data_IF_465743742599
#
_entry.id   IF_465743742599
#
_cell.length_a   1.000
_cell.length_b   1.000
_cell.length_c   1.000
_cell.angle_alpha   90.00
_cell.angle_beta   90.00
_cell.angle_gamma   90.00
#
_symmetry.space_group_name_H-M   'P 1'
#
loop_
_entity.id
_entity.type
_entity.pdbx_description
1 polymer ?
#
# COMPACT_ATOMS: atom_id res chain seq x y z
N UNK A 1 21.98 -24.79 -20.49
CA UNK A 1 21.30 -25.45 -19.32
C UNK A 1 19.66 -25.38 -19.14
N UNK A 2 18.72 -26.14 -19.68
CA UNK A 2 17.28 -26.06 -19.17
C UNK A 2 16.88 -25.18 -18.03
N UNK A 3 16.51 -24.26 -17.40
CA UNK A 3 15.84 -23.84 -16.37
C UNK A 3 14.83 -24.48 -15.94
N UNK A 4 14.96 -25.61 -14.91
CA UNK A 4 13.54 -26.58 -14.65
C UNK A 4 12.54 -25.63 -13.91
N UNK A 5 11.76 -25.26 -14.06
CA UNK A 5 10.07 -24.46 -13.21
C UNK A 5 10.08 -25.59 -12.11
N UNK A 6 11.23 -24.83 -11.06
CA UNK A 6 10.69 -25.03 -9.75
C UNK A 6 9.63 -24.68 -8.79
N UNK A 7 8.37 -25.69 -9.11
CA UNK A 7 7.34 -25.02 -8.53
C UNK A 7 7.52 -25.02 -6.64
N UNK A 8 7.75 -23.91 -6.72
CA UNK A 8 8.67 -23.42 -4.83
C UNK A 8 7.23 -24.33 -4.07
N UNK A 9 7.80 -25.34 -3.26
CA UNK A 9 6.80 -25.92 -2.72
C UNK A 9 6.45 -25.28 -1.16
N UNK A 10 5.48 -24.11 -1.52
CA UNK A 10 5.18 -23.24 -0.36
C UNK A 10 5.04 -23.94 0.99
N UNK A 11 5.50 -23.88 1.99
CA UNK A 11 5.71 -24.57 2.76
C UNK A 11 3.71 -24.11 3.92
N UNK A 12 2.82 -24.93 4.13
CA UNK A 12 1.79 -24.81 5.43
C UNK A 12 2.04 -23.68 5.92
N UNK A 13 3.35 -23.41 6.57
CA UNK A 13 3.05 -21.98 8.02
C UNK A 13 2.97 -20.96 6.89
N UNK A 14 3.84 -20.77 6.01
CA UNK A 14 3.45 -19.58 5.20
C UNK A 14 2.52 -19.26 4.12
N UNK A 15 1.83 -20.20 3.71
CA UNK A 15 0.43 -20.27 3.02
C UNK A 15 -0.44 -19.82 4.46
N UNK A 16 -0.71 -20.31 5.35
CA UNK A 16 -1.61 -20.01 6.99
C UNK A 16 -1.09 -18.66 7.11
N UNK A 17 0.06 -18.82 7.20
CA UNK A 17 -0.09 -16.90 7.92
C UNK A 17 -0.18 -16.33 7.19
N UNK A 18 0.05 -16.35 5.37
CA UNK A 18 -0.98 -15.29 4.81
C UNK A 18 -2.45 -15.38 4.71
N UNK A 19 -2.83 -16.04 4.68
CA UNK A 19 -4.65 -16.76 4.31
C UNK A 19 -4.83 -16.22 5.81
N UNK A 20 -4.03 -15.39 7.23
CA UNK A 20 -4.90 -15.39 7.89
C UNK A 20 -5.09 -13.78 7.86
N UNK A 21 -4.42 -13.10 6.82
CA UNK A 21 -4.84 -11.67 6.36
C UNK A 21 -6.11 -11.89 6.34
N UNK A 22 -6.60 -12.34 4.94
CA UNK A 22 -8.24 -11.53 4.13
C UNK A 22 -9.06 -12.44 5.14
N UNK A 23 -8.65 -13.80 6.05
CA UNK A 23 -9.76 -14.47 7.09
C UNK A 23 -10.18 -14.35 8.00
N UNK A 24 -9.34 -13.77 8.82
CA UNK A 24 -8.82 -13.30 10.03
C UNK A 24 -8.39 -11.76 10.30
N UNK A 25 -7.85 -10.98 9.66
CA UNK A 25 -7.02 -9.82 9.54
C UNK A 25 -8.05 -8.98 8.99
N UNK A 26 -8.49 -9.10 8.60
CA UNK A 26 -9.27 -8.02 7.56
C UNK A 26 -10.94 -7.65 8.73
N UNK A 27 -11.27 -8.73 8.75
CA UNK A 27 -12.62 -8.65 9.75
C UNK A 27 -12.34 -8.06 10.62
N UNK A 28 -11.11 -8.00 11.51
CA UNK A 28 -11.30 -7.19 12.69
C UNK A 28 -10.23 -5.95 12.83
N UNK A 29 -9.56 -6.09 11.80
CA UNK A 29 -9.18 -4.37 10.96
C UNK A 29 -11.02 -3.47 10.62
N UNK A 30 -11.68 -4.26 9.75
CA UNK A 30 -13.05 -3.21 10.08
C UNK A 30 -13.87 -3.27 10.65
N UNK A 31 -13.47 -4.27 12.03
CA UNK A 31 -14.75 -4.03 12.64
C UNK A 31 -13.82 -2.89 13.94
N UNK A 32 -12.81 -2.67 13.76
CA UNK A 32 -11.67 -1.07 14.63
C UNK A 32 -12.03 -0.05 13.67
N UNK A 33 -12.18 -0.12 12.16
CA UNK A 33 -12.77 0.89 11.77
C UNK A 33 -14.16 1.36 11.65
N UNK A 34 -14.26 0.41 11.72
CA UNK A 34 -15.97 0.65 12.17
C UNK A 34 -16.89 1.47 13.20
N UNK A 35 -15.82 1.02 14.30
CA UNK A 35 -15.95 1.78 15.80
C UNK A 35 -15.51 3.36 16.10
N UNK A 36 -14.42 3.43 15.26
CA UNK A 36 -14.01 5.21 14.94
C UNK A 36 -14.41 5.63 13.47
N UNK A 37 -15.22 5.53 12.85
CA UNK A 37 -15.88 5.45 11.74
C UNK A 37 -14.79 6.32 11.04
N UNK A 38 -13.24 5.59 10.96
CA UNK A 38 -12.37 5.92 9.84
C UNK A 38 -12.78 4.88 8.71
N UNK A 39 -12.31 5.64 7.30
CA UNK A 39 -11.92 5.16 6.15
C UNK A 39 -10.58 4.44 5.75
N UNK A 40 -10.34 3.56 4.67
CA UNK A 40 -9.17 3.47 4.94
C UNK A 40 -9.12 3.01 3.18
N UNK A 41 -7.77 2.72 2.71
CA UNK A 41 -7.72 1.99 1.51
C UNK A 41 -7.22 1.26 1.32
N UNK A 42 -7.74 0.00 0.88
CA UNK A 42 -6.80 -1.38 0.87
C UNK A 42 -6.49 -1.75 -0.73
N UNK A 43 -5.24 -1.58 -0.81
CA UNK A 43 -4.56 -1.57 -1.79
C UNK A 43 -4.71 -3.60 -2.35
N UNK A 44 -5.50 -4.05 -3.19
CA UNK A 44 -5.78 -5.54 -3.57
C UNK A 44 -4.89 -6.43 -4.50
N UNK A 45 -4.08 -7.32 -4.08
CA UNK A 45 -3.70 -8.30 -5.41
C UNK A 45 -4.73 -8.60 -6.23
N UNK A 46 -4.71 -8.74 -7.27
CA UNK A 46 -5.75 -9.37 -8.26
C UNK A 46 -6.34 -11.10 -7.91
N UNK A 47 -5.10 -11.74 -7.75
CA UNK A 47 -5.31 -13.17 -7.13
C UNK A 47 -5.61 -13.43 -5.70
N UNK A 48 -5.52 -12.48 -4.54
CA UNK A 48 -6.26 -12.32 -3.53
C UNK A 48 -7.09 -11.91 -3.83
N UNK A 49 -7.63 -11.17 -4.60
CA UNK A 49 -9.68 -11.09 -4.75
C UNK A 49 -10.33 -12.47 -5.40
N UNK A 50 -9.44 -12.70 -5.92
CA UNK A 50 -9.90 -14.73 -6.71
C UNK A 50 -9.65 -15.05 -6.05
N UNK A 51 -8.78 -15.40 -4.67
CA UNK A 51 -8.90 -16.70 -3.38
C UNK A 51 -9.92 -16.19 -2.37
N UNK A 52 -9.75 -15.32 -2.04
CA UNK A 52 -10.91 -14.48 -0.85
C UNK A 52 -11.69 -13.42 -1.01
N UNK A 53 -12.75 -14.12 -1.86
CA UNK A 53 -13.45 -12.73 -2.66
C UNK A 53 -14.53 -12.49 -1.38
N UNK A 54 -14.70 -12.92 -0.28
CA UNK A 54 -15.84 -12.78 0.91
C UNK A 54 -15.02 -11.40 1.56
N UNK A 55 -13.23 -11.56 1.43
CA UNK A 55 -12.91 -10.44 2.01
C UNK A 55 -13.05 -9.29 1.15
N UNK A 56 -12.84 -9.40 0.29
CA UNK A 56 -12.94 -7.94 -0.74
C UNK A 56 -14.23 -7.40 -1.09
N UNK A 57 -15.44 -8.11 -0.74
CA UNK A 57 -16.37 -7.83 -0.50
C UNK A 57 -17.29 -7.22 0.81
N UNK A 58 -16.54 -7.74 1.78
CA UNK A 58 -16.62 -7.50 3.25
C UNK A 58 -15.67 -5.46 3.42
N UNK A 59 -14.63 -5.66 2.81
CA UNK A 59 -14.32 -4.19 2.64
C UNK A 59 -14.83 -3.16 1.50
N UNK A 60 -15.34 -3.58 0.42
CA UNK A 60 -16.38 -2.88 -0.28
C UNK A 60 -18.06 -2.46 0.28
N UNK A 61 -18.39 -3.55 0.45
CA UNK A 61 -19.65 -3.55 1.83
C UNK A 61 -19.54 -2.37 2.84
N UNK A 62 -18.39 -2.08 3.36
CA UNK A 62 -17.76 -1.57 4.59
C UNK A 62 -17.86 0.20 4.14
N UNK A 63 -17.91 0.25 2.66
CA UNK A 63 -17.32 1.57 2.36
C UNK A 63 -15.76 2.22 1.75
N UNK A 64 -14.94 1.09 2.22
CA UNK A 64 -13.93 1.78 2.23
C UNK A 64 -12.87 1.30 0.28
N UNK A 65 -12.14 2.36 0.21
CA UNK A 65 -11.64 2.34 -0.91
C UNK A 65 -10.72 1.25 -1.37
N UNK A 66 -10.80 0.17 -2.38
CA UNK A 66 -10.20 -0.48 -2.90
C UNK A 66 -9.27 -0.08 -3.89
N UNK A 67 -7.74 -0.28 -4.15
CA UNK A 67 -6.52 0.48 -4.32
C UNK A 67 -6.45 -0.99 -5.50
N UNK A 68 -5.40 -0.83 -6.39
CA UNK A 68 -4.78 -1.71 -7.62
C UNK A 68 -3.72 -2.25 -6.94
N UNK A 69 -2.61 -3.51 -6.70
CA UNK A 69 -1.36 -3.91 -6.23
C UNK A 69 -1.26 -5.11 -6.99
N UNK A 70 -1.31 -4.99 -8.43
CA UNK A 70 -0.66 -5.73 -9.06
C UNK A 70 -1.77 -7.31 -9.18
N UNK A 71 -1.21 -8.17 -10.12
CA UNK A 71 -1.94 -9.46 -10.33
C UNK A 71 -1.70 -10.26 -8.85
N UNK A 72 -0.06 -10.69 -9.21
CA UNK A 72 0.38 -11.73 -8.62
C UNK A 72 1.53 -10.98 -7.34
N UNK A 73 0.98 -9.85 -6.70
CA UNK A 73 1.78 -9.19 -5.77
C UNK A 73 3.34 -9.21 -6.29
N UNK A 74 3.81 -9.60 -7.72
CA UNK A 74 5.42 -9.32 -8.04
C UNK A 74 5.80 -7.85 -8.30
N UNK A 75 6.68 -7.96 -7.77
CA UNK A 75 7.47 -6.31 -8.33
C UNK A 75 7.70 -6.07 -9.17
N UNK A 76 7.20 -5.11 -9.80
CA UNK A 76 7.17 -4.31 -11.43
C UNK A 76 8.90 -4.47 -12.15
N UNK A 77 9.79 -4.17 -10.54
CA UNK A 77 11.06 -4.86 -11.58
C UNK A 77 11.47 -5.96 -11.96
N UNK A 78 12.31 -5.89 -13.11
CA UNK A 78 12.99 -7.01 -13.32
C UNK A 78 11.46 -7.45 -14.46
N UNK A 79 10.62 -7.23 -14.56
CA UNK A 79 9.55 -7.61 -15.48
C UNK A 79 9.93 -6.92 -16.74
N UNK A 80 9.36 -7.47 -17.99
CA UNK A 80 9.41 -7.08 -19.41
C UNK A 80 8.11 -6.36 -19.18
N UNK A 81 7.67 -5.09 -20.16
CA UNK A 81 6.84 -4.50 -20.51
C UNK A 81 5.33 -5.04 -20.63
N UNK A 82 4.98 -6.13 -21.34
CA UNK A 82 4.31 -6.98 -21.58
C UNK A 82 3.88 -8.10 -19.97
N UNK A 83 4.45 -8.21 -19.41
CA UNK A 83 4.05 -8.89 -18.16
C UNK A 83 3.65 -7.57 -17.55
N UNK A 84 3.94 -6.55 -16.88
CA UNK A 84 4.05 -5.59 -16.10
C UNK A 84 2.32 -5.36 -16.60
N UNK A 85 2.27 -5.06 -17.95
CA UNK A 85 0.75 -4.99 -18.47
C UNK A 85 -0.40 -5.97 -18.07
N UNK A 86 -0.04 -7.06 -18.33
CA UNK A 86 -0.58 -8.08 -17.82
C UNK A 86 -0.54 -8.39 -16.27
N UNK A 87 -0.26 -8.14 -15.76
CA UNK A 87 -0.51 -7.95 -14.21
C UNK A 87 -1.19 -6.66 -13.66
N UNK A 88 -1.45 -5.34 -14.61
CA UNK A 88 -2.24 -4.47 -14.72
C UNK A 88 -3.48 -5.09 -14.41
N UNK A 89 -3.52 -5.39 -16.05
CA UNK A 89 -4.96 -5.65 -16.83
C UNK A 89 -5.69 -7.00 -15.93
N UNK A 90 -4.65 -7.97 -15.32
CA UNK A 90 -5.49 -9.00 -14.91
C UNK A 90 -6.33 -8.66 -13.29
N UNK A 91 -5.19 -7.44 -12.61
CA UNK A 91 -5.00 -7.24 -11.54
C UNK A 91 -7.06 -6.25 -11.37
N UNK A 92 -6.76 -5.10 -12.58
CA UNK A 92 -7.78 -4.28 -12.55
C UNK A 92 -9.26 -5.20 -12.99
N UNK A 93 -8.83 -6.40 -14.12
CA UNK A 93 -10.16 -7.13 -14.41
C UNK A 93 -10.87 -7.87 -13.19
N UNK A 94 -9.85 -8.73 -12.33
CA UNK A 94 -10.23 -9.32 -11.05
C UNK A 94 -10.50 -8.55 -9.68
N UNK A 95 -10.40 -6.92 -9.62
CA UNK A 95 -10.58 -6.18 -8.55
C UNK A 95 -12.37 -5.28 -9.48
N UNK A 96 -12.99 -5.32 -10.90
CA UNK A 96 -14.02 -4.97 -11.54
C UNK A 96 -14.87 -5.69 -11.43
N UNK A 97 -15.10 -6.93 -11.00
CA UNK A 97 -15.88 -8.11 -10.57
C UNK A 97 -16.42 -8.11 -9.35
N UNK A 98 -16.37 -6.83 -8.68
CA UNK A 98 -16.53 -6.60 -7.26
C UNK A 98 -17.61 -4.97 -6.94
N UNK A 99 -17.38 -5.02 -8.26
CA UNK A 99 -18.37 -3.39 -9.03
C UNK A 99 -17.72 -2.23 -8.62
N UNK A 100 -16.25 -2.01 -8.09
CA UNK A 100 -15.67 -1.27 -7.38
C UNK A 100 -14.90 -0.19 -8.33
N UNK A 101 -15.04 1.19 -8.29
CA UNK A 101 -13.89 1.93 -9.07
C UNK A 101 -12.87 2.06 -8.75
N UNK A 102 -11.61 1.60 -9.24
CA UNK A 102 -10.44 1.32 -8.58
C UNK A 102 -9.65 2.44 -9.63
N UNK A 103 -9.71 3.29 -8.96
CA UNK A 103 -8.75 4.98 -8.96
C UNK A 103 -7.15 4.63 -8.65
N UNK A 104 -6.86 3.90 -8.15
CA UNK A 104 -5.50 4.51 -7.42
C UNK A 104 -4.54 2.75 -7.44
N UNK A 105 -3.08 3.17 -7.49
CA UNK A 105 -2.14 1.91 -8.29
C UNK A 105 -1.22 2.31 -6.03
N UNK A 106 -0.65 0.96 -5.65
CA UNK A 106 0.52 0.72 -5.49
C UNK A 106 1.36 -0.31 -5.70
N UNK A 107 2.64 -0.48 -5.77
CA UNK A 107 3.46 -1.12 -6.16
C UNK A 107 3.61 -1.97 -5.34
N UNK A 108 3.78 -3.97 -5.75
CA UNK A 108 4.22 -4.34 -4.76
C UNK A 108 5.75 -4.34 -4.57
N UNK A 109 5.73 -4.56 -2.82
CA UNK A 109 7.09 -4.27 -2.14
C UNK A 109 7.65 -2.71 -2.44
N UNK A 110 6.84 -1.63 -3.04
CA UNK A 110 7.00 -0.06 -3.73
C UNK A 110 8.02 -0.11 -4.26
N UNK A 111 8.46 -1.17 -5.30
CA UNK A 111 9.19 -1.43 -6.19
C UNK A 111 8.34 -1.04 -7.85
N UNK A 112 8.32 -0.04 -8.02
CA UNK A 112 7.92 0.43 -9.30
C UNK A 112 8.95 0.15 -10.52
N UNK A 113 8.70 -0.62 -11.46
CA UNK A 113 9.51 -0.34 -12.71
C UNK A 113 9.38 1.57 -13.15
N UNK A 114 10.19 2.19 -14.28
CA UNK A 114 10.22 3.19 -14.64
C UNK A 114 9.36 3.56 -15.37
N UNK A 115 8.80 2.51 -15.80
CA UNK A 115 7.80 2.47 -16.70
C UNK A 115 6.15 2.45 -15.79
N UNK A 116 6.32 1.65 -14.79
CA UNK A 116 4.97 1.54 -13.68
C UNK A 116 4.16 3.13 -13.63
N UNK A 117 4.58 4.31 -13.66
CA UNK A 117 3.79 5.06 -13.15
C UNK A 117 2.91 5.73 -14.71
N UNK A 118 3.64 5.59 -15.83
CA UNK A 118 3.03 5.69 -17.13
C UNK A 118 2.21 4.73 -17.89
N UNK A 119 2.42 3.38 -16.92
CA UNK A 119 1.40 2.73 -17.76
C UNK A 119 0.20 3.17 -17.04
N UNK A 120 0.42 2.84 -15.64
CA UNK A 120 -0.76 3.11 -14.28
C UNK A 120 -1.91 4.43 -14.94
N UNK A 121 -1.26 5.50 -15.61
CA UNK A 121 -1.59 6.81 -16.03
C UNK A 121 -2.54 6.14 -17.57
N UNK A 122 -1.75 5.18 -18.38
CA UNK A 122 -2.34 4.70 -19.65
C UNK A 122 -3.75 3.98 -19.37
N UNK A 123 -4.03 3.16 -18.28
CA UNK A 123 -4.88 2.42 -17.61
C UNK A 123 -5.77 3.39 -16.82
N UNK A 124 -6.09 4.85 -17.08
CA UNK A 124 -6.54 5.34 -16.49
C UNK A 124 -6.89 5.37 -14.72
N UNK A 125 -5.28 4.97 -14.37
CA UNK A 125 -5.84 5.55 -12.74
C UNK A 125 -5.47 6.88 -12.44
N UNK A 126 -5.50 7.57 -11.05
CA UNK A 126 -5.48 8.73 -10.78
C UNK A 126 -4.14 8.85 -9.95
N UNK A 127 -4.14 7.78 -8.90
CA UNK A 127 -3.20 8.31 -8.38
C UNK A 127 -1.85 7.09 -8.13
N UNK A 128 -1.00 7.31 -7.89
CA UNK A 128 0.22 6.15 -6.93
C UNK A 128 0.52 6.51 -5.85
N UNK A 129 0.69 5.43 -5.04
CA UNK A 129 1.40 5.62 -3.48
C UNK A 129 3.08 4.48 -3.73
N UNK A 130 3.60 4.32 -4.19
CA UNK A 130 4.58 3.83 -4.54
C UNK A 130 6.20 4.71 -4.36
N UNK A 131 6.45 5.63 -4.17
CA UNK A 131 7.71 6.13 -4.32
C UNK A 131 8.06 6.97 -2.54
N UNK A 132 9.05 7.35 -2.60
CA UNK A 132 9.89 7.45 -1.26
C UNK A 132 10.75 9.24 -1.32
N UNK A 133 10.29 9.83 -2.20
CA UNK A 133 10.94 11.10 -2.66
C UNK A 133 10.77 12.35 -2.32
N UNK A 134 9.12 12.15 -1.52
CA UNK A 134 8.97 13.30 -1.02
C UNK A 134 7.97 13.00 0.56
N UNK A 135 7.95 14.01 1.31
CA UNK A 135 6.94 13.99 2.52
C UNK A 135 5.54 14.75 2.10
N UNK A 136 5.17 15.13 1.15
CA UNK A 136 4.38 15.74 -0.14
C UNK A 136 3.71 15.33 -0.78
N UNK A 137 2.20 15.26 -1.07
CA UNK A 137 2.10 14.57 -2.19
C UNK A 137 2.43 15.33 -3.26
N UNK A 138 2.40 15.51 -4.63
CA UNK A 138 2.14 16.03 -5.81
C UNK A 138 2.02 15.29 -7.58
N UNK A 139 2.10 16.15 -8.50
CA UNK A 139 1.80 15.96 -10.01
C UNK A 139 2.92 14.91 -10.10
N UNK A 140 2.63 13.73 -10.42
CA UNK A 140 4.03 13.17 -11.14
C UNK A 140 3.72 12.93 -13.03
N UNK A 141 4.30 14.01 -13.79
CA UNK A 141 4.45 13.54 -15.13
C UNK A 141 5.09 12.59 -15.75
N UNK A 142 3.98 11.76 -16.51
CA UNK A 142 4.25 10.31 -16.38
C UNK A 142 4.57 10.12 -18.44
N UNK A 143 4.06 11.01 -19.06
CA UNK A 143 3.97 11.35 -20.33
C UNK A 143 2.83 10.69 -21.07
N UNK A 144 1.91 9.16 -20.32
CA UNK A 144 1.32 9.02 -20.91
C UNK A 144 -0.13 9.69 -19.57
N UNK A 145 0.09 10.40 -19.07
CA UNK A 145 -0.96 11.55 -17.92
C UNK A 145 -0.10 11.99 -16.38
N UNK A 146 -1.04 12.84 -16.18
CA UNK A 146 -0.36 13.07 -15.18
C UNK A 146 -0.98 12.29 -13.55
N UNK A 147 -0.24 11.55 -13.22
CA UNK A 147 -0.94 10.76 -11.86
C UNK A 147 -0.75 12.15 -10.68
N UNK A 148 -1.20 11.42 -9.19
CA UNK A 148 -0.90 11.89 -8.57
C UNK A 148 0.01 10.99 -7.62
N UNK A 149 0.89 11.38 -7.26
CA UNK A 149 2.04 10.82 -6.15
C UNK A 149 1.75 10.70 -4.25
N UNK A 150 1.37 9.66 -3.73
CA UNK A 150 1.07 9.68 -2.53
C UNK A 150 2.44 9.24 -1.91
N UNK A 151 3.22 9.57 -1.87
CA UNK A 151 4.51 9.44 -1.20
C UNK A 151 4.46 8.47 -0.02
N UNK A 152 5.42 7.07 0.10
CA UNK A 152 5.10 6.32 1.03
C UNK A 152 6.44 6.95 2.45
N UNK A 153 6.88 5.89 3.20
CA UNK A 153 7.81 6.09 4.04
C UNK A 153 8.20 5.01 4.73
N UNK A 154 9.00 4.14 5.09
CA UNK A 154 9.49 2.60 5.09
C UNK A 154 9.73 2.81 7.06
N UNK A 155 9.30 3.42 7.55
CA UNK A 155 9.42 3.61 8.75
C UNK A 155 7.73 3.87 9.51
N UNK A 156 6.64 4.26 8.49
CA UNK A 156 5.70 4.04 8.38
C UNK A 156 4.79 2.43 7.76
N UNK A 157 5.57 1.58 7.90
CA UNK A 157 5.15 0.40 7.47
C UNK A 157 5.28 -0.74 8.70
N UNK A 158 3.98 -1.57 9.06
CA UNK A 158 4.21 -2.53 10.19
C UNK A 158 4.92 -3.85 9.30
N UNK A 159 5.26 -3.98 8.26
CA UNK A 159 6.68 -5.29 8.00
C UNK A 159 7.87 -4.50 8.18
N UNK A 160 8.14 -3.62 8.25
CA UNK A 160 9.51 -2.67 8.79
C UNK A 160 9.57 -3.27 10.68
N UNK A 161 8.25 -2.89 11.47
CA UNK A 161 8.55 -3.02 12.39
C UNK A 161 8.12 -4.03 13.15
N UNK A 162 7.69 -4.89 12.47
CA UNK A 162 6.86 -6.32 13.33
C UNK A 162 7.05 -7.97 12.29
N UNK A 163 7.28 -7.19 11.37
CA UNK A 163 7.31 -8.61 10.22
C UNK A 163 8.33 -9.84 10.87
N UNK A 164 7.92 -11.09 11.49
CA UNK A 164 9.17 -12.20 11.73
C UNK A 164 9.03 -13.25 10.31
N UNK A 165 9.75 -13.56 9.48
CA UNK A 165 9.17 -14.42 8.66
C UNK A 165 10.80 -15.68 8.33
N UNK A 166 10.77 -16.73 9.62
CA UNK A 166 11.95 -17.66 9.22
C UNK A 166 11.99 -17.85 7.89
N UNK A 167 12.66 -18.58 6.83
CA UNK A 167 14.05 -17.94 7.42
C UNK A 167 14.63 -16.84 6.91
N UNK A 168 13.59 -15.54 6.22
CA UNK A 168 13.98 -14.81 5.64
C UNK A 168 14.47 -13.59 6.44
N UNK A 169 13.68 -13.52 8.08
CA UNK A 169 13.48 -12.30 8.98
C UNK A 169 15.29 -12.68 9.89
N UNK A 170 15.74 -11.51 9.54
CA UNK A 170 16.99 -10.87 10.32
C UNK A 170 16.07 -9.82 11.71
N UNK A 171 15.10 -9.81 11.27
CA UNK A 171 14.08 -8.46 11.99
C UNK A 171 13.85 -8.58 13.08
N UNK A 172 14.45 -7.98 13.71
CA UNK A 172 13.70 -7.79 15.78
C UNK A 172 12.38 -7.29 15.59
N UNK A 173 11.67 -7.95 15.92
CA UNK A 173 9.94 -7.14 16.11
C UNK A 173 10.07 -6.75 17.41
N UNK A 174 9.67 -5.35 16.86
CA UNK A 174 9.33 -4.23 18.32
C UNK A 174 8.13 -4.95 19.26
N UNK A 175 7.90 -3.96 20.38
CA UNK A 175 7.06 -3.84 20.86
C UNK A 175 5.68 -3.44 20.26
N UNK A 176 4.72 -4.08 20.69
CA UNK A 176 3.47 -2.99 20.29
C UNK A 176 3.45 -1.61 21.00
N UNK A 177 4.18 -1.46 22.04
CA UNK A 177 4.63 0.06 22.93
C UNK A 177 5.43 0.85 21.94
N UNK A 178 6.24 -0.13 21.62
CA UNK A 178 7.57 0.56 20.70
C UNK A 178 7.23 1.21 19.04
N UNK A 179 6.00 0.67 19.10
CA UNK A 179 5.81 0.46 17.58
C UNK A 179 4.79 1.70 17.93
N UNK A 180 3.52 1.88 18.66
CA UNK A 180 2.79 3.00 19.04
C UNK A 180 3.94 4.55 19.44
N UNK A 181 4.62 4.01 19.92
CA UNK A 181 5.57 5.40 20.80
C UNK A 181 5.97 5.93 19.27
N UNK A 182 6.49 5.23 18.41
CA UNK A 182 7.43 5.56 17.02
C UNK A 182 6.29 6.45 16.09
N UNK A 183 5.00 5.83 15.83
CA UNK A 183 4.38 5.95 15.14
C UNK A 183 3.27 7.38 15.68
N UNK A 184 3.06 7.59 16.42
CA UNK A 184 2.88 8.63 17.70
C UNK A 184 3.56 9.95 17.15
N UNK A 185 4.83 9.76 17.50
CA UNK A 185 6.10 10.55 17.69
C UNK A 185 6.04 11.01 15.84
N UNK A 186 6.25 10.32 15.23
CA UNK A 186 6.30 10.45 13.72
C UNK A 186 4.82 11.28 13.27
N UNK A 187 3.72 11.05 13.69
CA UNK A 187 2.57 11.65 13.03
C UNK A 187 2.61 13.43 13.48
N UNK A 188 2.68 13.35 14.73
CA UNK A 188 3.06 14.82 15.79
C UNK A 188 3.73 15.81 14.47
N UNK A 189 5.09 15.32 14.18
CA UNK A 189 6.32 15.72 13.81
C UNK A 189 5.69 15.87 12.09
N UNK A 190 4.95 15.10 11.32
CA UNK A 190 4.20 15.34 9.99
C UNK A 190 3.83 16.58 9.99
N UNK A 191 2.69 16.18 11.27
CA UNK A 191 1.06 17.53 11.24
C UNK A 191 2.11 18.90 11.53
N UNK A 192 3.26 18.58 12.14
CA UNK A 192 4.21 20.21 12.64
C UNK A 192 4.34 20.51 11.14
N UNK A 193 4.74 19.75 10.58
CA UNK A 193 5.65 20.05 8.96
C UNK A 193 4.75 20.11 7.79
N UNK A 194 3.37 20.00 7.94
CA UNK A 194 1.96 20.46 6.81
C UNK A 194 2.25 19.02 6.00
N UNK A 195 2.90 17.80 6.70
CA UNK A 195 3.26 16.48 5.84
C UNK A 195 2.01 15.57 5.45
N UNK A 196 2.28 14.34 4.52
CA UNK A 196 1.34 13.46 4.42
C UNK A 196 1.15 12.52 4.77
N UNK A 197 1.02 11.96 5.99
CA UNK A 197 1.12 10.83 7.19
C UNK A 197 0.74 9.45 6.32
N UNK A 198 1.65 8.68 5.54
CA UNK A 198 1.01 7.44 5.02
C UNK A 198 1.57 6.27 5.96
N UNK A 199 0.41 5.62 6.51
CA UNK A 199 0.22 3.97 7.20
C UNK A 199 0.46 2.98 6.41
N UNK A 200 1.30 1.98 6.50
CA UNK A 200 1.14 0.89 5.51
C UNK A 200 0.62 -0.23 6.58
N UNK A 201 -0.17 -1.23 6.42
CA UNK A 201 -0.26 -2.01 7.28
C UNK A 201 -0.66 -3.48 6.26
N UNK A 202 0.12 -4.22 6.85
CA UNK A 202 -0.75 -5.88 6.23
C UNK A 202 -1.53 -6.45 7.21
N UNK A 203 -3.31 -6.65 6.49
CA UNK A 203 -3.85 -7.21 7.89
C UNK A 203 -3.49 -8.85 8.63
N UNK A 204 -2.22 -9.47 8.05
CA UNK A 204 -1.76 -10.67 8.71
C UNK A 204 -0.82 -10.22 9.42
N UNK A 205 -0.33 -9.08 9.51
CA UNK A 205 0.19 -8.78 10.80
C UNK A 205 -0.59 -7.74 11.76
N UNK A 206 -0.67 -6.36 10.97
CA UNK A 206 -1.73 -5.44 12.25
C UNK A 206 -2.85 -5.96 12.12
N UNK A 207 -3.69 -7.31 11.52
CA UNK A 207 -4.95 -7.65 12.25
C UNK A 207 -4.68 -8.83 13.47
N UNK A 208 -3.31 -9.02 14.25
CA UNK A 208 -3.11 -9.80 15.09
C UNK A 208 -3.89 -9.30 16.47
N UNK A 209 -3.78 -9.89 17.17
CA UNK A 209 -4.58 -9.06 18.51
C UNK A 209 -3.91 -8.19 19.17
N UNK A 210 -2.94 -8.57 19.17
CA UNK A 210 -1.76 -7.31 20.09
C UNK A 210 -1.16 -6.42 19.07
N UNK A 211 -1.62 -6.74 17.69
CA UNK A 211 -0.93 -5.64 16.81
C UNK A 211 -2.10 -4.72 16.26
N UNK A 212 -3.40 -5.37 16.35
CA UNK A 212 -4.65 -4.00 16.43
C UNK A 212 -4.73 -2.98 17.32
N UNK A 213 -4.02 -2.99 18.62
CA UNK A 213 -4.69 -2.33 19.32
C UNK A 213 -2.92 -1.13 19.35
N UNK A 214 -2.37 -1.45 18.20
CA UNK A 214 -1.31 0.02 17.56
C UNK A 214 -2.35 0.78 16.60
N UNK A 215 -2.82 -0.10 15.85
CA UNK A 215 -3.79 0.65 15.30
C UNK A 215 -4.64 1.73 16.19
N UNK A 216 -5.51 1.02 16.95
CA UNK A 216 -6.28 1.67 17.77
C UNK A 216 -5.68 2.68 18.70
N UNK A 217 -4.63 2.80 19.18
CA UNK A 217 -3.67 3.99 19.92
C UNK A 217 -3.20 5.08 18.81
N UNK A 218 -2.97 4.78 17.26
CA UNK A 218 -2.67 5.64 16.48
C UNK A 218 -3.94 6.27 15.94
N UNK A 219 -4.95 5.93 15.99
CA UNK A 219 -6.31 6.13 15.61
C UNK A 219 -6.94 7.30 16.85
N UNK A 220 -6.96 6.73 17.72
CA UNK A 220 -7.40 7.85 19.04
C UNK A 220 -6.24 8.72 18.78
N UNK A 221 -5.12 8.77 18.66
CA UNK A 221 -3.99 9.47 19.21
C UNK A 221 -4.55 10.68 18.11
N UNK A 222 -4.65 10.43 17.00
CA UNK A 222 -4.98 10.98 15.62
C UNK A 222 -6.28 11.53 15.66
N UNK A 223 -7.42 11.51 16.32
CA UNK A 223 -8.82 11.71 16.33
C UNK A 223 -8.74 13.02 17.36
N UNK A 224 -7.73 12.84 18.45
CA UNK A 224 -7.57 13.33 19.65
C UNK A 224 -6.59 14.64 19.19
N UNK A 225 -6.19 14.90 18.22
CA UNK A 225 -5.46 16.10 17.73
C UNK A 225 -5.85 17.10 17.31
N UNK A 226 -7.40 16.73 16.83
CA UNK A 226 -8.10 17.93 15.88
C UNK A 226 -7.69 18.85 14.90
N UNK A 227 -6.06 18.45 14.62
CA UNK A 227 -5.79 19.11 13.15
C UNK A 227 -5.32 18.26 12.29
N UNK A 228 -5.95 16.67 12.30
CA UNK A 228 -4.91 15.99 11.27
C UNK A 228 -6.57 15.06 10.78
N UNK A 229 -6.85 14.96 9.46
CA UNK A 229 -7.83 14.32 8.75
C UNK A 229 -7.57 13.01 8.45
N UNK A 230 -8.29 11.55 8.86
CA UNK A 230 -8.16 10.72 8.14
C UNK A 230 -8.78 10.39 6.98
N UNK A 231 -8.40 10.00 5.74
CA UNK A 231 -9.22 10.00 4.75
C UNK A 231 -8.35 8.80 3.79
N UNK A 232 -9.19 8.39 2.92
CA UNK A 232 -8.91 7.71 1.72
C UNK A 232 -8.28 8.21 0.99
N UNK A 233 -7.03 7.21 0.34
CA UNK A 233 -6.06 7.44 -0.68
C UNK A 233 -6.25 8.77 -2.05
N UNK A 234 -7.57 7.87 -2.34
CA UNK A 234 -8.57 8.65 -3.53
C UNK A 234 -8.44 10.56 -2.77
N UNK A 235 -9.00 10.31 -1.57
CA UNK A 235 -9.68 11.75 -1.03
C UNK A 235 -8.45 12.62 -1.31
N UNK A 236 -7.47 12.08 -0.77
CA UNK A 236 -6.24 12.70 -0.62
C UNK A 236 -5.65 13.28 -2.13
N UNK A 237 -6.00 12.24 -3.42
CA UNK A 237 -5.23 12.44 -4.32
C UNK A 237 -6.34 13.65 -4.96
N UNK A 238 -7.47 13.34 -4.37
CA UNK A 238 -8.51 14.67 -5.35
C UNK A 238 -8.41 15.61 -4.63
N UNK A 239 -7.70 16.08 -3.72
CA UNK A 239 -7.28 17.22 -2.93
C UNK A 239 -6.02 17.92 -3.93
N UNK A 240 -4.93 17.12 -3.62
CA UNK A 240 -3.76 17.72 -4.62
C UNK A 240 -4.45 17.98 -6.03
N UNK A 241 -4.93 17.29 -6.67
CA UNK A 241 -5.52 17.27 -8.40
C UNK A 241 -6.97 18.63 -8.35
N UNK A 242 -7.38 19.42 -7.21
CA UNK A 242 -7.87 20.03 -6.90
C UNK A 242 -7.06 21.90 -6.62
N UNK A 243 -5.82 21.04 -6.00
CA UNK A 243 -4.60 22.55 -5.77
C UNK A 243 -3.81 22.75 -6.98
N UNK A 244 -4.04 24.47 -7.26
CA UNK A 244 -3.60 25.04 -8.49
C UNK A 244 -2.15 25.05 -8.16
N UNK A 245 -1.78 25.20 -6.97
CA UNK A 245 -0.17 25.61 -6.69
C UNK A 245 0.73 23.71 -6.26
N UNK A 246 0.03 22.70 -6.83
CA UNK A 246 -0.11 21.20 -6.30
C UNK A 246 2.18 21.41 -7.27
N UNK A 247 2.71 20.84 -6.65
CA UNK A 247 3.90 20.43 -7.36
C UNK A 247 4.19 19.67 -8.23
N UNK A 248 4.92 20.07 -9.21
CA UNK A 248 4.41 19.11 -10.45
C UNK A 248 5.90 18.50 -10.56
N UNK A 249 6.65 17.15 -11.28
CA UNK A 249 7.89 16.71 -11.27
C UNK A 249 7.63 15.47 -12.22
N UNK A 250 8.87 15.61 -13.21
CA UNK A 250 8.81 14.33 -14.25
C UNK A 250 9.29 13.41 -13.34
N UNK A 251 9.03 12.14 -14.05
CA UNK A 251 9.75 10.81 -13.48
C UNK A 251 10.61 10.52 -14.77
N UNK A 252 12.21 11.07 -14.43
CA UNK A 252 13.59 10.47 -14.94
C UNK A 252 13.82 9.87 -14.44
N UNK A 253 14.25 8.44 -15.38
CA UNK A 253 15.38 7.50 -15.05
C UNK A 253 16.62 8.06 -14.48
N UNK A 254 16.98 8.00 -13.30
CA UNK A 254 18.20 8.48 -12.98
C UNK A 254 19.50 7.37 -13.00
N UNK A 255 20.01 7.69 -13.92
CA UNK A 255 21.83 6.75 -14.57
C UNK A 255 22.34 6.65 -13.27
N UNK A 256 23.01 6.41 -12.84
CA UNK A 256 23.86 5.76 -11.69
C UNK A 256 25.18 4.88 -12.14
N UNK A 257 26.22 6.15 -12.24
CA UNK A 257 27.94 5.41 -12.62
C UNK A 257 28.18 4.78 -11.75
N UNK A 258 27.41 3.58 -11.45
CA UNK A 258 27.99 2.68 -9.87
C UNK A 258 26.78 2.83 -9.21
N UNK A 259 26.32 1.37 -8.64
CA UNK A 259 25.67 1.86 -7.46
C UNK A 259 25.68 2.73 -6.73
N UNK A 260 24.86 3.26 -6.11
CA UNK A 260 24.42 4.46 -4.80
C UNK A 260 24.53 3.00 -3.64
N UNK A 261 24.29 1.90 -4.12
CA UNK A 261 23.88 1.13 -2.67
C UNK A 261 24.67 -0.10 -2.74
N UNK A 262 25.93 -0.53 -2.68
CA UNK A 262 26.59 -1.55 -3.32
C UNK A 262 26.43 -2.71 -2.02
#
# INVERSE_FOLDING_TARGET
MRASGGRYAVCCQSSSHQAYGPTVGVPRILDLLAEYEVAATFFVPGLTAERHPEAVERIAAAGHEIGHHSFTHRSPVGQSEDEERRELERGLAALEHFGVSVEGYRAPSWEPSWRTAALVAEYGLRYDSSLADDDRPYLLETGSGDLVELPISWWLDDWQQTAYLPPLARNQTRSAGEVLELWTGELDAYARHNCLFVLTCHPFLSGRPGRVEILRGLIEHALGRGDVELVEARQAAERVRADADASRRPLEPVELENGLYD
#
